data_IF_503685679797
#
_entry.id   IF_503685679797
#
_cell.length_a   1.000
_cell.length_b   1.000
_cell.length_c   1.000
_cell.angle_alpha   90.00
_cell.angle_beta   90.00
_cell.angle_gamma   90.00
#
_symmetry.space_group_name_H-M   'P 1'
#
loop_
_entity.id
_entity.type
_entity.pdbx_description
1 polymer ?
#
# COMPACT_ATOMS: atom_id res chain seq x y z
N UNK A 1 9.71 48.74 1.57
CA UNK A 1 10.91 48.99 2.25
C UNK A 1 11.80 47.41 2.12
N UNK A 2 12.55 47.14 1.19
CA UNK A 2 13.21 45.81 1.38
C UNK A 2 14.52 45.97 1.11
N UNK A 3 14.88 46.87 1.59
CA UNK A 3 16.68 47.31 0.96
C UNK A 3 17.65 46.54 2.03
N UNK A 4 17.47 45.84 2.91
CA UNK A 4 18.09 45.14 3.88
C UNK A 4 18.48 43.74 4.00
N UNK A 5 17.78 42.90 3.52
CA UNK A 5 17.79 41.71 3.43
C UNK A 5 18.53 40.91 2.12
N UNK A 6 18.78 41.76 0.90
CA UNK A 6 19.06 41.36 -0.49
C UNK A 6 20.47 42.08 -0.52
N UNK A 7 21.59 41.21 -0.16
CA UNK A 7 23.17 41.55 -0.63
C UNK A 7 23.74 42.05 -1.35
N UNK A 8 22.61 41.88 -2.31
CA UNK A 8 23.29 42.64 -4.23
C UNK A 8 22.39 43.56 -4.38
N UNK A 9 23.78 44.09 -5.09
CA UNK A 9 23.15 45.48 -5.62
C UNK A 9 21.50 45.22 -6.73
N UNK A 10 21.27 46.85 -6.14
CA UNK A 10 20.03 46.54 -7.28
C UNK A 10 20.19 46.44 -8.44
N UNK A 11 19.93 45.25 -9.25
CA UNK A 11 20.00 44.56 -10.72
C UNK A 11 21.45 43.65 -10.51
N UNK A 12 22.05 43.28 -9.50
CA UNK A 12 22.67 42.22 -9.41
C UNK A 12 22.25 41.17 -9.17
N UNK A 13 22.63 39.76 -9.53
CA UNK A 13 22.06 38.48 -8.98
C UNK A 13 23.36 37.52 -8.71
N UNK A 14 24.95 38.08 -8.66
CA UNK A 14 25.76 37.51 -8.13
C UNK A 14 25.66 36.44 -6.46
N UNK A 15 24.80 37.20 -5.74
CA UNK A 15 24.99 36.26 -5.03
C UNK A 15 23.24 35.93 -4.80
N UNK A 16 23.70 34.53 -5.46
CA UNK A 16 22.19 33.19 -5.55
C UNK A 16 21.94 33.10 -3.90
N UNK A 17 20.64 33.17 -3.89
CA UNK A 17 20.23 32.80 -2.25
C UNK A 17 19.89 31.57 -2.08
N UNK A 18 20.77 31.66 -0.62
CA UNK A 18 20.60 29.59 -0.39
C UNK A 18 19.89 28.71 -0.89
N UNK A 19 19.69 27.85 -1.29
CA UNK A 19 18.71 27.02 -1.68
C UNK A 19 18.60 25.76 -1.59
N UNK A 20 17.54 24.81 -0.92
CA UNK A 20 17.87 23.36 -0.33
C UNK A 20 18.22 22.58 -1.13
N UNK A 21 18.35 22.82 -2.75
CA UNK A 21 18.73 21.74 -3.58
C UNK A 21 20.04 22.10 -4.01
N UNK A 22 20.48 23.13 -4.27
CA UNK A 22 21.91 23.67 -4.66
C UNK A 22 22.70 23.89 -3.87
N UNK A 23 22.32 24.38 -3.03
CA UNK A 23 23.34 24.86 -1.70
C UNK A 23 24.43 25.70 -1.73
N UNK A 24 23.89 26.94 -2.63
CA UNK A 24 24.74 27.60 -3.11
C UNK A 24 25.38 28.79 -1.66
N UNK A 25 26.87 28.95 -1.85
CA UNK A 25 27.26 29.62 -0.76
C UNK A 25 28.30 31.04 -1.88
N UNK A 26 28.84 31.87 -1.21
CA UNK A 26 29.68 33.11 -1.73
C UNK A 26 30.79 32.75 -0.75
N UNK A 27 32.06 32.66 -1.64
CA UNK A 27 33.62 32.51 -0.71
C UNK A 27 33.71 33.90 -1.55
N UNK A 28 34.47 34.23 -0.02
CA UNK A 28 35.34 35.20 -0.10
C UNK A 28 36.88 35.68 0.05
N UNK A 29 37.19 34.12 -0.06
CA UNK A 29 38.73 33.82 -0.11
C UNK A 29 39.24 34.30 -1.46
N UNK A 30 39.93 35.21 -1.37
CA UNK A 30 40.85 35.63 -2.36
C UNK A 30 42.48 35.65 -1.67
N UNK A 31 43.07 35.30 -3.17
CA UNK A 31 44.51 34.60 -2.79
C UNK A 31 45.23 36.43 -3.19
N UNK A 32 44.55 36.93 -3.77
CA UNK A 32 45.56 38.23 -4.50
C UNK A 32 45.05 39.64 -3.82
N UNK A 33 45.20 40.48 -3.97
CA UNK A 33 44.58 41.59 -3.26
C UNK A 33 43.85 42.56 -4.44
N UNK A 34 44.42 42.28 -6.07
CA UNK A 34 43.67 42.41 -7.08
C UNK A 34 42.36 41.86 -7.12
N UNK A 35 42.04 40.47 -6.89
CA UNK A 35 40.83 39.85 -6.50
C UNK A 35 39.84 40.08 -5.82
N UNK A 36 39.94 41.50 -4.74
CA UNK A 36 39.38 42.34 -3.69
C UNK A 36 38.15 42.98 -4.49
N UNK A 37 38.26 43.02 -5.77
CA UNK A 37 37.28 43.88 -6.34
C UNK A 37 36.31 42.88 -7.19
N UNK A 38 36.23 42.06 -7.04
CA UNK A 38 35.43 40.92 -7.47
C UNK A 38 34.21 40.76 -6.35
N UNK A 39 32.77 40.60 -6.57
CA UNK A 39 32.19 40.98 -5.91
C UNK A 39 31.59 39.16 -5.68
N UNK A 40 32.70 38.12 -5.03
CA UNK A 40 32.55 36.89 -4.28
C UNK A 40 32.70 36.06 -5.40
N UNK A 41 33.32 34.51 -4.99
CA UNK A 41 33.21 33.72 -6.12
C UNK A 41 31.84 32.22 -5.84
N UNK A 42 30.63 32.21 -6.24
CA UNK A 42 29.78 31.71 -6.28
C UNK A 42 30.33 29.78 -6.04
N UNK A 43 29.91 29.28 -5.12
CA UNK A 43 30.56 27.97 -4.90
C UNK A 43 29.51 27.12 -4.50
N UNK A 44 29.16 25.88 -4.61
CA UNK A 44 28.37 24.79 -3.87
C UNK A 44 28.78 23.94 -2.70
N UNK A 45 27.95 23.75 -1.59
CA UNK A 45 28.16 22.23 -1.43
C UNK A 45 29.38 22.76 0.15
N UNK A 46 29.49 23.88 0.49
CA UNK A 46 30.42 24.17 1.68
C UNK A 46 30.67 22.91 2.94
N UNK A 47 31.75 22.27 2.62
CA UNK A 47 32.01 21.08 3.38
C UNK A 47 30.59 20.00 3.35
N UNK A 48 30.23 19.95 2.79
CA UNK A 48 29.11 19.25 2.54
C UNK A 48 29.64 18.02 3.48
N UNK A 49 30.63 17.51 2.49
CA UNK A 49 31.48 15.90 3.13
C UNK A 49 31.30 16.08 4.89
N UNK A 50 31.87 16.89 5.49
CA UNK A 50 32.17 17.23 7.00
C UNK A 50 30.64 17.37 7.12
N UNK A 51 29.83 18.07 7.00
CA UNK A 51 28.42 18.30 7.54
C UNK A 51 27.82 17.25 7.58
N UNK A 52 27.50 16.16 6.75
CA UNK A 52 27.01 15.26 6.34
C UNK A 52 27.72 14.01 7.33
N UNK A 53 28.63 13.76 7.32
CA UNK A 53 29.39 12.64 8.57
C UNK A 53 28.53 13.57 9.98
N UNK A 54 28.61 14.38 10.42
CA UNK A 54 28.32 14.98 11.66
C UNK A 54 26.67 14.81 11.41
N UNK A 55 25.62 15.21 11.09
CA UNK A 55 24.26 15.74 10.91
C UNK A 55 23.65 14.16 10.26
N UNK A 56 24.20 13.38 9.05
CA UNK A 56 23.91 12.18 8.56
C UNK A 56 24.58 10.74 9.55
N UNK A 57 25.65 10.58 8.59
CA UNK A 57 26.52 9.84 9.55
C UNK A 57 26.23 9.33 10.95
N UNK A 58 26.64 10.24 11.72
CA UNK A 58 26.48 9.89 13.36
C UNK A 58 25.36 9.76 13.94
N UNK A 59 24.32 10.64 13.52
CA UNK A 59 22.80 9.92 14.19
C UNK A 59 22.48 8.41 13.38
N UNK A 60 22.86 8.26 11.96
CA UNK A 60 22.59 6.97 11.62
C UNK A 60 23.33 5.83 12.48
N UNK A 61 23.98 6.29 12.97
CA UNK A 61 25.07 4.97 13.66
C UNK A 61 25.17 5.09 14.90
N UNK A 62 24.76 6.01 15.41
CA UNK A 62 24.02 6.17 16.90
C UNK A 62 22.88 5.00 16.77
N UNK A 63 22.02 5.43 16.01
CA UNK A 63 20.77 4.82 15.60
C UNK A 63 20.75 3.27 15.46
N UNK A 64 21.78 2.65 14.75
CA UNK A 64 21.97 0.94 14.44
C UNK A 64 22.66 1.01 15.51
N UNK A 65 23.65 1.39 16.60
CA UNK A 65 24.50 0.93 17.46
C UNK A 65 23.40 0.69 18.81
N UNK A 66 22.29 1.46 18.73
CA UNK A 66 21.26 1.53 20.10
C UNK A 66 20.04 0.95 19.62
N UNK A 67 19.26 1.13 18.63
CA UNK A 67 18.38 0.19 18.01
C UNK A 67 18.68 -1.71 18.46
N UNK A 68 18.01 -1.91 18.95
CA UNK A 68 17.84 -3.43 19.43
C UNK A 68 17.01 -4.69 17.87
N UNK A 69 16.72 -3.27 17.57
CA UNK A 69 15.87 -4.03 16.67
C UNK A 69 16.30 -3.54 15.34
N UNK A 70 16.65 -3.90 13.91
CA UNK A 70 17.19 -3.13 12.76
C UNK A 70 16.16 -2.36 12.13
N UNK A 71 16.62 -0.91 11.92
CA UNK A 71 15.94 0.08 11.12
C UNK A 71 15.31 -0.52 9.56
N UNK A 72 15.61 -1.50 9.25
CA UNK A 72 15.14 -2.62 8.17
C UNK A 72 13.97 -3.06 8.90
N UNK A 73 13.64 -3.69 9.81
CA UNK A 73 12.58 -4.02 10.47
C UNK A 73 11.14 -3.01 10.77
N UNK A 74 11.88 -2.05 10.97
CA UNK A 74 10.86 -0.72 10.90
C UNK A 74 10.06 -0.36 9.80
N UNK A 75 10.25 -0.26 8.33
CA UNK A 75 10.27 -0.53 6.78
C UNK A 75 10.03 -1.63 6.55
N UNK A 76 10.05 -2.97 7.03
CA UNK A 76 9.31 -4.25 6.72
C UNK A 76 8.11 -4.21 7.27
N UNK A 77 8.24 -3.84 8.86
CA UNK A 77 6.85 -3.94 10.07
C UNK A 77 5.64 -3.16 9.02
N UNK A 78 6.14 -1.75 8.81
CA UNK A 78 5.49 -0.56 7.71
C UNK A 78 4.28 -1.37 6.74
N UNK A 79 5.69 -2.08 6.14
CA UNK A 79 5.10 -2.87 4.45
C UNK A 79 3.77 -3.71 5.17
N UNK A 80 4.58 -4.76 5.62
CA UNK A 80 3.88 -5.96 6.04
C UNK A 80 2.44 -5.51 7.01
N UNK A 81 2.48 -4.49 7.74
CA UNK A 81 1.33 -3.92 8.05
C UNK A 81 0.18 -3.37 7.01
N UNK A 82 0.72 -2.60 6.25
CA UNK A 82 0.05 -2.31 4.56
C UNK A 82 -0.27 -3.17 4.24
N UNK A 83 0.48 -4.41 4.44
CA UNK A 83 -0.12 -5.79 3.02
C UNK A 83 -1.31 -6.39 4.50
N UNK A 84 -0.92 -6.15 5.41
CA UNK A 84 -2.33 -6.90 6.36
C UNK A 84 -3.55 -6.27 6.48
N UNK A 85 -3.67 -4.96 6.51
CA UNK A 85 -4.45 -4.24 6.26
C UNK A 85 -5.14 -4.41 4.76
N UNK A 86 -4.45 -4.61 3.54
CA UNK A 86 -4.94 -4.75 2.66
C UNK A 86 -5.68 -5.95 2.30
N UNK A 87 -5.00 -7.12 2.83
CA UNK A 87 -5.57 -8.52 2.69
C UNK A 87 -6.94 -8.19 3.87
N UNK A 88 -7.16 -8.09 4.69
CA UNK A 88 -8.29 -7.98 5.83
C UNK A 88 -9.70 -7.06 4.60
N UNK A 89 -9.22 -5.88 3.90
CA UNK A 89 -10.14 -5.04 3.46
C UNK A 89 -10.63 -6.36 2.20
N UNK A 90 -9.88 -6.73 1.50
CA UNK A 90 -10.43 -8.02 -0.14
C UNK A 90 -11.06 -8.67 0.90
N UNK A 91 -10.49 -9.05 1.99
CA UNK A 91 -11.36 -10.56 2.32
C UNK A 91 -12.95 -9.93 2.36
N UNK A 92 -12.84 -8.74 3.66
CA UNK A 92 -14.26 -8.44 3.47
C UNK A 92 -15.25 -7.95 2.29
N UNK A 93 -14.67 -7.85 1.42
CA UNK A 93 -14.73 -7.31 0.26
C UNK A 93 -15.54 -8.77 -0.49
N UNK A 94 -15.18 -9.25 -1.00
CA UNK A 94 -15.22 -11.35 -1.25
C UNK A 94 -16.07 -12.03 -0.17
N UNK A 95 -16.03 -11.30 0.87
CA UNK A 95 -17.56 -12.16 1.77
C UNK A 95 -18.39 -10.77 1.34
N UNK A 96 -18.67 -9.90 1.31
CA UNK A 96 -19.73 -9.29 0.59
C UNK A 96 -20.12 -9.72 -0.45
N UNK A 97 -19.50 -10.26 -1.81
CA UNK A 97 -19.80 -10.05 -3.14
C UNK A 97 -20.44 -11.48 -2.83
N UNK A 98 -19.68 -12.35 -1.93
CA UNK A 98 -20.34 -13.79 -1.39
C UNK A 98 -21.81 -13.59 -1.02
N UNK A 99 -22.07 -12.71 0.06
CA UNK A 99 -23.21 -12.76 0.51
C UNK A 99 -24.25 -12.49 -0.44
N UNK A 100 -23.98 -11.52 -1.45
CA UNK A 100 -24.74 -10.85 -2.30
C UNK A 100 -24.96 -11.49 -3.48
N UNK A 101 -24.26 -12.74 -4.04
CA UNK A 101 -24.48 -13.96 -4.94
C UNK A 101 -25.50 -14.62 -4.18
N UNK A 102 -25.27 -15.21 -3.06
CA UNK A 102 -26.02 -15.99 -2.45
C UNK A 102 -27.95 -15.56 -2.24
N UNK A 103 -27.75 -14.13 -1.71
CA UNK A 103 -29.04 -13.72 -1.76
C UNK A 103 -29.70 -13.30 -3.66
N UNK A 104 -28.74 -13.25 -4.06
CA UNK A 104 -29.37 -13.32 -5.43
C UNK A 104 -29.76 -14.59 -6.23
N UNK A 105 -29.19 -15.37 -5.61
CA UNK A 105 -29.34 -17.12 -5.93
C UNK A 105 -30.58 -17.46 -5.22
N UNK A 106 -30.92 -17.00 -4.19
CA UNK A 106 -32.04 -17.60 -3.19
C UNK A 106 -33.17 -16.79 -4.11
N UNK A 107 -33.12 -15.79 -4.65
CA UNK A 107 -34.07 -14.58 -4.89
C UNK A 107 -34.44 -15.42 -6.11
N UNK A 108 -33.85 -15.77 -7.07
CA UNK A 108 -33.77 -16.18 -8.51
C UNK A 108 -34.40 -17.73 -8.41
N UNK A 109 -34.39 -18.04 -7.06
CA UNK A 109 -35.18 -19.77 -7.34
C UNK A 109 -35.93 -19.49 -6.41
N UNK A 110 -36.61 -18.34 -5.86
CA UNK A 110 -37.61 -18.11 -5.46
C UNK A 110 -38.91 -17.08 -6.73
N UNK A 111 -38.46 -16.43 -7.10
CA UNK A 111 -38.92 -15.90 -8.09
C UNK A 111 -39.13 -16.72 -9.37
N UNK A 112 -38.63 -18.11 -9.38
CA UNK A 112 -39.05 -19.10 -10.27
C UNK A 112 -39.46 -20.23 -9.57
N UNK A 113 -40.88 -20.13 -8.74
CA UNK A 113 -41.83 -21.13 -7.81
C UNK A 113 -41.59 -22.11 -9.38
N UNK A 114 -41.95 -22.36 -10.76
CA UNK A 114 -42.09 -23.53 -11.39
C UNK A 114 -40.44 -24.43 -11.68
N UNK A 115 -39.56 -23.86 -11.10
CA UNK A 115 -38.52 -24.94 -10.96
C UNK A 115 -38.40 -25.29 -9.55
N UNK A 116 -38.89 -24.89 -8.76
CA UNK A 116 -38.84 -25.17 -6.85
C UNK A 116 -39.65 -26.44 -6.99
N UNK A 117 -40.93 -25.97 -7.59
CA UNK A 117 -42.04 -26.92 -7.85
C UNK A 117 -41.49 -28.11 -9.06
N UNK A 118 -40.84 -28.06 -9.74
CA UNK A 118 -40.58 -29.18 -10.71
C UNK A 118 -39.62 -30.03 -10.20
N UNK A 119 -38.62 -29.48 -9.07
CA UNK A 119 -37.79 -30.23 -8.56
C UNK A 119 -38.42 -31.01 -7.59
N UNK A 120 -39.42 -30.39 -6.63
CA UNK A 120 -39.96 -30.91 -5.76
C UNK A 120 -40.76 -32.37 -6.45
N UNK A 121 -41.44 -31.99 -7.50
CA UNK A 121 -42.37 -33.45 -8.43
C UNK A 121 -41.19 -34.09 -8.08
N UNK A 122 -40.14 -34.00 -9.06
CA UNK A 122 -39.52 -34.83 -9.49
C UNK A 122 -38.63 -35.65 -8.35
N UNK A 123 -38.44 -35.42 -7.31
CA UNK A 123 -37.96 -35.40 -5.81
C UNK A 123 -39.17 -36.76 -5.14
N UNK A 124 -40.29 -36.22 -5.46
CA UNK A 124 -41.40 -36.92 -5.01
C UNK A 124 -41.77 -38.25 -5.81
N UNK A 125 -41.55 -38.00 -7.34
CA UNK A 125 -41.40 -38.82 -8.38
C UNK A 125 -40.60 -40.35 -7.78
N UNK A 126 -39.07 -39.69 -8.03
CA UNK A 126 -38.01 -40.66 -7.14
C UNK A 126 -38.84 -41.60 -6.05
N UNK A 127 -38.95 -40.76 -4.69
CA UNK A 127 -39.44 -41.46 -3.59
C UNK A 127 -40.66 -42.59 -4.16
N UNK A 128 -41.15 -42.07 -5.18
CA UNK A 128 -42.91 -42.75 -5.65
C UNK A 128 -41.84 -44.41 -5.90
N UNK A 129 -41.27 -44.09 -6.91
CA UNK A 129 -40.03 -45.38 -8.18
C UNK A 129 -39.56 -45.95 -7.25
N UNK A 130 -38.91 -45.26 -6.21
CA UNK A 130 -38.04 -46.56 -5.06
C UNK A 130 -39.08 -47.14 -4.60
N UNK A 131 -40.03 -46.61 -4.01
CA UNK A 131 -40.87 -47.72 -3.32
C UNK A 131 -42.07 -48.40 -4.42
N UNK A 132 -41.98 -48.06 -4.90
CA UNK A 132 -42.60 -49.21 -6.29
C UNK A 132 -41.49 -50.21 -6.27
N UNK A 133 -40.66 -50.04 -6.64
CA UNK A 133 -39.44 -50.95 -7.07
C UNK A 133 -39.13 -51.84 -5.58
N UNK A 134 -39.10 -51.12 -4.31
CA UNK A 134 -38.93 -52.00 -3.18
C UNK A 134 -40.32 -52.77 -2.83
N UNK A 135 -41.42 -52.73 -3.66
CA UNK A 135 -42.59 -53.35 -3.02
C UNK A 135 -42.62 -54.37 -3.88
N UNK A 136 -41.80 -54.35 -5.27
CA UNK A 136 -41.78 -55.47 -6.15
C UNK A 136 -41.18 -56.69 -5.82
N UNK A 137 -40.06 -56.13 -5.50
CA UNK A 137 -38.44 -56.72 -5.30
C UNK A 137 -38.76 -57.90 -3.77
N UNK A 138 -40.32 -57.02 -2.96
CA UNK A 138 -40.60 -57.83 -1.69
C UNK A 138 -41.62 -58.66 -2.11
N UNK A 139 -42.49 -57.97 -2.86
CA UNK A 139 -43.69 -59.45 -3.37
C UNK A 139 -43.08 -60.84 -4.29
N UNK A 140 -42.00 -60.63 -4.52
CA UNK A 140 -41.17 -61.62 -5.39
C UNK A 140 -39.75 -62.63 -4.39
N UNK A 141 -40.00 -62.12 -3.57
CA UNK A 141 -39.74 -62.63 -2.44
C UNK A 141 -40.44 -63.99 -1.59
N UNK A 142 -42.02 -63.32 -1.22
CA UNK A 142 -42.69 -64.37 -0.81
C UNK A 142 -43.19 -65.22 -1.80
N UNK A 143 -43.18 -64.84 -3.22
CA UNK A 143 -43.32 -65.80 -3.90
C UNK A 143 -42.63 -66.86 -4.36
N UNK A 144 -41.63 -66.77 -3.83
CA UNK A 144 -40.40 -68.00 -4.17
C UNK A 144 -40.30 -68.70 -2.80
N UNK A 145 -40.67 -68.62 -1.62
CA UNK A 145 -40.86 -69.56 -0.69
C UNK A 145 -42.10 -70.23 -0.63
#
# INVERSE_FOLDING_TARGET
MCLFRNPNFPFDTSWAPLQPRAHWYIDFNYSHWSEMTIPGQLKRDYRWESVAFWTQYIPALVQYMTTTFSPIEGAMRREVLVYQIGVGVLSCILMGVMVLACLFAYLVFERNPRRASKLEHDRRRLIRDTNKSLSKTDILKVSSL
#
